data_IF_296196033938
#
_entry.id   IF_296196033938
#
_cell.length_a   1.000
_cell.length_b   1.000
_cell.length_c   1.000
_cell.angle_alpha   90.00
_cell.angle_beta   90.00
_cell.angle_gamma   90.00
#
_symmetry.space_group_name_H-M   'P 1'
#
loop_
_entity.id
_entity.type
_entity.pdbx_description
1 polymer ?
#
# COMPACT_ATOMS: atom_id res chain seq x y z
N UNK A 1 29.65 -6.85 -11.10
CA UNK A 1 28.63 -6.68 -9.77
C UNK A 1 28.07 -5.12 -10.34
N UNK A 2 26.87 -5.16 -9.77
CA UNK A 2 26.17 -3.53 -10.15
C UNK A 2 26.02 -3.51 -11.42
N UNK A 3 24.87 -3.55 -11.69
CA UNK A 3 23.38 -2.91 -11.83
C UNK A 3 22.49 -3.69 -11.85
N UNK A 4 21.66 -4.21 -10.80
CA UNK A 4 20.30 -4.45 -11.21
C UNK A 4 19.28 -3.50 -10.69
N UNK A 5 18.96 -2.77 -12.62
CA UNK A 5 18.15 -2.08 -12.62
C UNK A 5 17.07 -1.46 -11.87
N UNK A 6 17.10 -0.16 -11.15
CA UNK A 6 15.95 -0.04 -10.27
C UNK A 6 14.81 -0.37 -11.01
N UNK A 7 14.11 -0.96 -9.44
CA UNK A 7 12.48 -1.24 -9.40
C UNK A 7 11.79 -0.07 -10.14
N UNK A 8 11.15 -0.22 -11.45
CA UNK A 8 9.82 0.27 -12.11
C UNK A 8 8.56 -0.35 -12.10
N UNK A 9 7.92 -0.30 -10.67
CA UNK A 9 6.43 0.55 -10.86
C UNK A 9 6.44 2.23 -10.17
N UNK A 10 7.50 2.50 -9.78
CA UNK A 10 7.87 4.25 -9.97
C UNK A 10 7.43 4.60 -10.77
N UNK A 11 6.57 5.76 -10.88
CA UNK A 11 6.45 6.60 -12.00
C UNK A 11 7.20 7.98 -11.14
N UNK A 12 9.02 7.76 -11.28
CA UNK A 12 9.46 9.09 -10.63
C UNK A 12 9.27 9.91 -11.46
N UNK A 13 8.95 10.86 -10.89
CA UNK A 13 9.64 12.36 -11.16
C UNK A 13 11.35 12.49 -10.47
N UNK A 14 12.30 12.92 -10.75
CA UNK A 14 13.41 13.04 -10.15
C UNK A 14 12.91 13.13 -8.39
N UNK A 15 12.08 13.93 -7.93
CA UNK A 15 11.93 13.85 -6.67
C UNK A 15 10.39 13.42 -5.89
N UNK A 16 9.70 12.72 -6.40
CA UNK A 16 8.90 11.63 -6.11
C UNK A 16 8.72 10.07 -5.92
N UNK A 17 9.03 9.88 -5.04
CA UNK A 17 8.88 8.15 -5.45
C UNK A 17 7.49 7.55 -4.79
N UNK A 18 7.00 6.90 -5.40
CA UNK A 18 5.54 6.67 -4.73
C UNK A 18 5.31 5.07 -5.00
N UNK A 19 4.80 4.11 -4.21
CA UNK A 19 4.79 3.09 -4.14
C UNK A 19 3.98 2.36 -3.19
N UNK A 20 3.27 0.99 -3.06
CA UNK A 20 2.60 0.24 -2.36
C UNK A 20 3.66 -0.24 -1.24
N UNK A 21 3.44 -0.37 -0.13
CA UNK A 21 4.00 -0.84 1.29
C UNK A 21 3.21 -1.36 2.19
N UNK A 22 2.13 -1.78 1.79
CA UNK A 22 1.00 -2.32 2.63
C UNK A 22 0.17 -3.12 0.78
N UNK A 23 -0.16 -4.59 1.24
CA UNK A 23 -1.37 -5.11 0.99
C UNK A 23 -1.41 -6.24 1.62
N UNK A 24 -2.77 -6.55 2.39
CA UNK A 24 -2.72 -7.16 3.36
C UNK A 24 -4.50 -7.71 2.69
N UNK A 25 -4.44 -9.70 2.23
CA UNK A 25 -5.55 -10.20 1.59
C UNK A 25 -6.14 -10.79 2.59
N UNK A 26 -7.30 -11.43 2.33
CA UNK A 26 -8.13 -12.58 3.17
C UNK A 26 -8.71 -13.91 2.29
N UNK A 27 -7.95 -14.65 2.43
CA UNK A 27 -8.20 -16.03 0.95
C UNK A 27 -9.09 -16.76 1.71
N UNK A 28 -10.24 -17.77 1.32
CA UNK A 28 -10.56 -18.47 2.32
C UNK A 28 -9.80 -20.15 1.65
N UNK A 29 -9.69 -20.49 2.93
CA UNK A 29 -8.99 -21.93 2.82
C UNK A 29 -8.98 -23.04 1.61
N UNK A 30 -10.96 -22.96 0.84
CA UNK A 30 -10.96 -23.96 0.00
C UNK A 30 -10.39 -23.25 -1.57
N UNK A 31 -10.18 -22.18 -1.44
CA UNK A 31 -9.66 -21.42 -2.76
C UNK A 31 -8.12 -21.04 -2.57
N UNK A 32 -7.52 -21.63 -1.61
CA UNK A 32 -6.53 -20.95 -1.34
C UNK A 32 -4.94 -21.62 -2.53
N UNK A 33 -5.60 -23.10 -3.22
CA UNK A 33 -4.81 -23.72 -3.68
C UNK A 33 -4.70 -22.66 -5.82
N UNK A 34 -6.17 -22.64 -5.67
CA UNK A 34 -6.67 -22.17 -6.91
C UNK A 34 -5.98 -20.54 -7.05
N UNK A 35 -6.15 -20.38 -6.03
CA UNK A 35 -5.82 -18.66 -5.94
C UNK A 35 -3.74 -18.39 -5.97
N UNK A 36 -3.65 -19.56 -5.18
CA UNK A 36 -1.46 -19.35 -5.59
C UNK A 36 -1.59 -19.32 -7.26
N UNK A 37 -1.95 -20.74 -7.44
CA UNK A 37 -1.85 -20.72 -9.36
C UNK A 37 -2.60 -19.75 -9.78
N UNK A 38 -3.82 -18.81 -9.56
CA UNK A 38 -4.28 -17.77 -10.30
C UNK A 38 -3.44 -16.72 -10.00
N UNK A 39 -3.62 -16.33 -8.97
CA UNK A 39 -2.69 -14.85 -8.57
C UNK A 39 -1.41 -14.79 -8.22
N UNK A 40 -0.44 -16.31 -8.19
CA UNK A 40 0.62 -15.91 -8.92
C UNK A 40 1.08 -15.73 -7.25
N UNK A 41 0.71 -15.86 -6.26
CA UNK A 41 0.59 -16.18 -5.16
C UNK A 41 1.91 -17.23 -4.60
N UNK A 42 3.25 -16.61 -4.35
CA UNK A 42 4.15 -17.95 -3.67
C UNK A 42 3.78 -18.61 -2.05
N UNK A 43 3.19 -19.51 -2.46
CA UNK A 43 2.53 -20.80 -1.60
C UNK A 43 3.20 -22.30 -1.65
N UNK A 44 4.23 -22.50 -0.22
CA UNK A 44 4.37 -24.09 -0.05
C UNK A 44 3.79 -24.57 0.93
N UNK A 45 2.88 -25.81 0.02
CA UNK A 45 1.81 -26.01 0.97
C UNK A 45 2.40 -27.11 1.71
N UNK A 46 3.39 -27.22 1.66
CA UNK A 46 4.32 -28.68 3.10
C UNK A 46 5.16 -28.16 3.88
N UNK A 47 4.69 -27.18 3.91
CA UNK A 47 5.46 -26.44 5.45
C UNK A 47 4.54 -25.42 6.06
N UNK A 48 3.53 -26.22 7.01
CA UNK A 48 1.81 -25.08 7.09
C UNK A 48 2.49 -24.55 8.65
N UNK A 49 3.63 -24.43 9.11
CA UNK A 49 3.94 -23.76 10.66
C UNK A 49 3.16 -21.78 10.52
N UNK A 50 3.45 -21.93 11.40
CA UNK A 50 3.01 -20.23 11.83
C UNK A 50 4.04 -18.86 11.13
N UNK A 51 4.27 -18.30 10.10
CA UNK A 51 4.60 -18.12 9.67
C UNK A 51 5.39 -18.75 7.97
N UNK A 52 5.00 -19.08 7.35
CA UNK A 52 4.92 -19.58 6.18
C UNK A 52 5.61 -18.80 5.17
N UNK A 53 7.05 -19.10 5.08
CA UNK A 53 7.86 -18.49 4.20
C UNK A 53 7.32 -18.90 3.20
N UNK A 54 6.86 -17.27 1.68
CA UNK A 54 6.55 -17.98 0.54
C UNK A 54 7.97 -18.36 -0.46
N UNK A 55 7.61 -18.90 -1.37
CA UNK A 55 8.64 -19.27 -1.91
C UNK A 55 9.25 -18.40 -2.94
N UNK A 56 10.46 -17.87 -2.79
CA UNK A 56 10.66 -16.38 -3.56
C UNK A 56 10.67 -15.05 -3.15
N UNK A 57 9.40 -15.09 -1.96
CA UNK A 57 9.20 -13.92 -0.92
C UNK A 57 9.03 -13.98 -0.02
N UNK A 58 10.77 -14.04 1.06
CA UNK A 58 10.77 -14.52 2.05
C UNK A 58 10.43 -13.51 3.49
N UNK A 59 9.84 -12.09 2.96
CA UNK A 59 8.84 -11.07 3.72
C UNK A 59 7.80 -11.42 3.36
N UNK A 60 7.30 -12.23 2.84
CA UNK A 60 5.17 -12.08 2.33
C UNK A 60 5.06 -13.24 3.71
N UNK A 61 4.16 -12.75 4.91
CA UNK A 61 3.34 -13.80 5.64
C UNK A 61 2.58 -14.35 5.53
N UNK A 62 2.15 -15.76 5.75
CA UNK A 62 0.58 -15.72 5.40
C UNK A 62 0.22 -16.22 7.13
N UNK A 63 -0.83 -16.00 7.39
CA UNK A 63 -1.41 -15.86 8.67
C UNK A 63 -2.45 -17.17 8.81
N UNK A 64 -2.90 -18.08 9.15
CA UNK A 64 -3.95 -18.90 9.14
C UNK A 64 -5.00 -18.34 10.27
N UNK A 65 -6.03 -18.55 10.00
CA UNK A 65 -7.04 -18.62 10.95
C UNK A 65 -8.21 -19.85 10.38
N UNK A 66 -9.64 -19.50 11.30
CA UNK A 66 -10.26 -21.30 10.59
C UNK A 66 -10.70 -21.03 9.94
N UNK A 67 -11.20 -20.30 9.05
CA UNK A 67 -11.25 -20.89 7.45
C UNK A 67 -10.72 -19.86 6.63
N UNK A 68 -9.96 -18.66 7.10
CA UNK A 68 -9.72 -18.06 5.94
C UNK A 68 -7.50 -17.97 5.95
N UNK A 69 -6.92 -17.53 5.02
CA UNK A 69 -5.79 -17.34 5.47
C UNK A 69 -5.54 -15.54 5.26
N UNK A 70 -5.21 -15.35 6.00
CA UNK A 70 -4.56 -13.45 5.52
C UNK A 70 -2.77 -13.94 5.43
N UNK A 71 -2.71 -12.84 3.97
CA UNK A 71 -1.53 -12.83 3.34
C UNK A 71 -1.22 -11.52 3.62
N UNK A 72 0.02 -11.13 3.90
CA UNK A 72 0.57 -10.01 4.79
C UNK A 72 1.63 -9.41 3.48
N UNK A 73 1.98 -8.89 2.92
CA UNK A 73 2.53 -8.09 2.27
C UNK A 73 2.99 -6.64 2.74
N UNK A 74 4.09 -6.59 3.75
CA UNK A 74 4.59 -5.22 4.50
C UNK A 74 5.70 -4.66 4.39
N UNK A 75 6.09 -3.59 3.98
CA UNK A 75 7.19 -2.97 3.69
C UNK A 75 8.07 -3.95 2.68
N UNK A 76 9.47 -4.71 3.27
CA UNK A 76 9.80 -5.50 2.25
C UNK A 76 8.96 -6.55 1.94
N UNK A 77 8.09 -7.02 2.37
CA UNK A 77 7.27 -7.84 1.93
C UNK A 77 6.68 -7.45 0.69
N UNK A 78 6.23 -6.38 0.60
CA UNK A 78 5.91 -5.86 -0.91
C UNK A 78 7.06 -5.88 -2.17
N UNK A 79 8.41 -5.45 -1.57
CA UNK A 79 9.15 -5.24 -2.33
C UNK A 79 9.75 -7.02 -2.76
N UNK A 80 10.04 -7.84 -2.12
CA UNK A 80 10.25 -9.03 -2.13
C UNK A 80 9.15 -9.49 -3.57
N UNK A 81 7.85 -9.29 -3.24
CA UNK A 81 6.49 -9.45 -4.05
C UNK A 81 6.59 -8.75 -5.10
N UNK A 82 6.86 -7.43 -5.21
CA UNK A 82 7.05 -6.98 -6.97
C UNK A 82 8.07 -7.83 -7.41
N UNK A 83 9.69 -8.29 -7.11
CA UNK A 83 10.43 -8.61 -7.49
C UNK A 83 10.23 -10.09 -8.33
N UNK A 84 9.25 -10.71 -7.54
CA UNK A 84 8.77 -12.19 -8.24
C UNK A 84 7.70 -11.64 -8.95
N UNK A 85 6.83 -10.95 -9.12
CA UNK A 85 5.81 -10.52 -10.00
C UNK A 85 6.34 -10.48 -11.22
N UNK A 86 8.06 -8.90 -11.08
CA UNK A 86 8.65 -8.80 -12.50
C UNK A 86 8.98 -10.25 -13.01
N UNK A 87 9.72 -10.47 -11.90
CA UNK A 87 10.00 -12.18 -12.62
C UNK A 87 9.23 -13.16 -13.40
N UNK A 88 8.05 -12.70 -13.28
CA UNK A 88 6.98 -13.63 -14.25
C UNK A 88 6.47 -12.81 -15.06
N UNK A 89 6.93 -11.46 -15.26
CA UNK A 89 6.38 -10.70 -16.34
C UNK A 89 5.27 -9.98 -15.82
N UNK A 90 4.94 -9.64 -14.55
CA UNK A 90 3.92 -9.33 -14.09
C UNK A 90 4.22 -7.78 -13.53
N UNK A 91 3.17 -6.99 -13.30
CA UNK A 91 3.20 -5.70 -12.14
C UNK A 91 1.89 -5.77 -11.41
N UNK A 92 1.99 -4.84 -10.16
CA UNK A 92 0.81 -4.96 -8.95
C UNK A 92 -0.55 -4.56 -10.04
N UNK A 93 -0.61 -3.95 -11.25
CA UNK A 93 -1.86 -3.62 -11.51
C UNK A 93 -2.65 -5.09 -12.51
N UNK A 94 -1.58 -6.01 -12.81
CA UNK A 94 -2.20 -7.00 -13.04
C UNK A 94 -2.82 -8.14 -12.19
N UNK A 95 -1.70 -8.08 -11.58
CA UNK A 95 -1.75 -8.87 -10.20
C UNK A 95 -3.81 -8.03 -9.05
N UNK A 96 -4.13 -6.74 -9.33
CA UNK A 96 -4.90 -6.15 -8.63
C UNK A 96 -5.98 -6.70 -9.58
N UNK A 97 -5.83 -6.58 -10.72
CA UNK A 97 -6.94 -7.07 -12.13
C UNK A 97 -6.97 -8.43 -11.74
N UNK A 98 -6.43 -8.94 -11.43
CA UNK A 98 -6.95 -10.79 -11.32
C UNK A 98 -8.06 -10.82 -9.76
N UNK A 99 -6.95 -10.32 -8.60
CA UNK A 99 -8.16 -10.28 -7.57
C UNK A 99 -9.11 -9.70 -7.72
N UNK A 100 -9.38 -8.53 -8.06
CA UNK A 100 -10.58 -8.12 -8.66
C UNK A 100 -12.05 -9.37 -9.26
N UNK A 101 -11.17 -10.53 -10.33
CA UNK A 101 -11.78 -10.91 -11.09
C UNK A 101 -12.27 -12.46 -10.16
N UNK A 102 -11.43 -12.53 -8.70
CA UNK A 102 -11.71 -13.37 -8.63
C UNK A 102 -12.07 -13.31 -7.03
N UNK A 103 -13.28 -11.95 -6.45
CA UNK A 103 -13.71 -11.57 -5.27
C UNK A 103 -12.21 -12.17 -4.24
N UNK A 104 -11.41 -11.51 -4.24
CA UNK A 104 -10.62 -11.77 -3.08
C UNK A 104 -10.65 -10.48 -1.84
N UNK A 105 -10.71 -10.77 -0.68
CA UNK A 105 -10.76 -9.60 0.13
C UNK A 105 -9.89 -8.92 0.55
N UNK A 106 -9.66 -7.71 -0.40
CA UNK A 106 -8.62 -6.71 0.47
C UNK A 106 -8.98 -5.95 1.59
N UNK A 107 -7.98 -6.09 2.66
CA UNK A 107 -8.65 -5.93 4.09
C UNK A 107 -7.59 -4.57 4.04
N UNK A 108 -6.56 -4.47 3.58
CA UNK A 108 -5.47 -3.50 4.00
C UNK A 108 -4.86 -3.28 2.31
N UNK A 109 -4.31 -1.79 2.10
CA UNK A 109 -3.73 -1.35 1.19
C UNK A 109 -2.88 0.09 1.79
N UNK A 110 -1.63 0.39 2.06
CA UNK A 110 -0.79 1.57 2.03
C UNK A 110 0.03 1.91 0.94
N UNK A 111 -0.55 3.32 0.42
CA UNK A 111 0.62 3.49 -0.56
C UNK A 111 1.46 4.75 -0.16
N UNK A 112 2.55 4.81 -0.28
CA UNK A 112 3.37 5.76 0.66
C UNK A 112 4.38 6.50 -0.49
N UNK A 113 4.31 7.69 -0.42
CA UNK A 113 4.85 8.60 -1.32
C UNK A 113 6.33 9.41 -0.45
N UNK A 114 7.49 9.68 -0.93
CA UNK A 114 8.95 9.72 -0.35
C UNK A 114 8.91 10.89 -1.45
N UNK A 115 8.79 12.16 -0.88
CA UNK A 115 9.07 13.78 -1.08
C UNK A 115 10.81 14.00 -0.97
N UNK A 116 11.06 14.00 -1.81
CA UNK A 116 12.99 14.55 -1.58
C UNK A 116 12.76 16.07 -2.03
N UNK A 117 11.68 16.64 -2.53
CA UNK A 117 11.80 18.26 -2.70
C UNK A 117 10.76 18.58 -1.45
N UNK A 118 10.32 18.22 -1.06
CA UNK A 118 9.63 18.65 0.58
C UNK A 118 7.93 19.76 -0.19
N UNK A 119 8.36 18.99 -1.57
CA UNK A 119 6.65 19.80 -2.13
C UNK A 119 5.61 20.50 -1.45
N UNK A 120 5.23 19.61 -0.19
CA UNK A 120 4.58 20.18 0.98
C UNK A 120 5.45 20.35 2.15
N UNK A 121 4.76 21.36 2.42
CA UNK A 121 5.79 22.14 4.02
C UNK A 121 4.92 21.58 5.12
N UNK A 122 5.34 20.75 5.75
CA UNK A 122 5.09 19.88 6.82
C UNK A 122 4.05 20.66 8.31
N UNK A 123 4.99 21.68 8.51
CA UNK A 123 4.99 23.10 9.53
C UNK A 123 3.61 23.65 8.91
N UNK A 124 3.25 23.71 7.43
CA UNK A 124 2.03 24.50 7.19
C UNK A 124 0.73 23.59 7.16
N UNK A 125 1.29 22.76 6.79
CA UNK A 125 0.18 21.30 7.14
C UNK A 125 -0.36 21.15 8.40
N UNK A 126 0.83 21.01 9.60
CA UNK A 126 0.02 21.02 11.30
C UNK A 126 -0.66 22.00 11.27
N UNK A 127 -0.13 23.62 10.46
CA UNK A 127 -0.95 24.64 11.04
C UNK A 127 -2.24 24.68 10.29
N UNK A 128 -2.68 23.97 9.12
CA UNK A 128 -3.72 24.03 8.42
C UNK A 128 -4.50 22.84 9.21
N UNK A 129 -3.92 21.65 9.68
CA UNK A 129 -4.26 20.48 10.40
C UNK A 129 -5.01 21.01 11.74
N UNK A 130 -4.53 21.79 12.47
CA UNK A 130 -5.33 22.23 13.97
C UNK A 130 -6.33 23.39 13.65
N UNK A 131 -6.35 23.90 12.27
CA UNK A 131 -7.80 24.65 12.17
C UNK A 131 -8.09 24.14 11.33
N UNK A 132 -8.12 22.29 11.47
CA UNK A 132 -9.33 21.82 10.41
C UNK A 132 -9.01 22.30 9.11
N UNK A 133 -8.59 22.32 8.64
CA UNK A 133 -8.81 23.21 7.07
C UNK A 133 -7.87 21.82 6.01
N UNK A 134 -8.39 20.90 6.31
CA UNK A 134 -8.82 20.00 5.39
C UNK A 134 -9.70 19.34 5.14
N UNK A 135 -9.90 18.66 3.94
CA UNK A 135 -11.65 17.65 3.34
C UNK A 135 -11.68 16.63 4.65
N UNK A 136 -13.54 16.75 4.62
CA UNK A 136 -14.03 15.84 5.53
C UNK A 136 -13.88 14.47 5.16
N UNK A 137 -13.27 13.69 4.21
CA UNK A 137 -13.01 12.63 3.68
C UNK A 137 -11.95 11.77 4.67
N UNK A 138 -11.65 12.88 5.67
CA UNK A 138 -10.61 11.53 6.46
C UNK A 138 -10.72 12.74 8.52
N UNK A 139 -11.38 12.02 9.17
CA UNK A 139 -11.72 12.47 10.35
C UNK A 139 -10.52 12.67 11.24
N UNK A 140 -10.83 13.99 11.49
CA UNK A 140 -10.17 15.01 12.70
C UNK A 140 -10.01 13.53 14.47
N UNK A 141 -9.40 12.62 14.53
CA UNK A 141 -9.31 11.53 15.43
C UNK A 141 -7.53 11.18 15.67
N UNK A 142 -7.08 11.97 14.69
CA UNK A 142 -5.59 11.35 14.96
C UNK A 142 -4.69 12.14 16.38
N UNK A 143 -3.20 12.85 15.46
CA UNK A 143 -2.08 13.17 16.22
C UNK A 143 -1.37 14.49 15.40
N UNK A 144 -1.17 15.13 16.51
CA UNK A 144 -0.35 15.89 15.91
C UNK A 144 0.76 16.16 16.48
N UNK A 145 1.92 16.11 15.65
CA UNK A 145 3.22 16.22 16.58
C UNK A 145 4.02 17.77 15.66
N UNK A 146 5.39 17.58 16.58
CA UNK A 146 5.93 18.75 15.84
C UNK A 146 6.38 18.70 14.48
N UNK A 147 6.57 17.48 13.81
CA UNK A 147 6.98 17.27 12.68
C UNK A 147 5.97 16.46 11.80
N UNK A 148 4.31 15.96 12.21
CA UNK A 148 3.84 15.25 11.78
C UNK A 148 2.55 15.11 12.04
N UNK A 149 1.54 14.89 11.36
CA UNK A 149 0.30 15.04 11.19
C UNK A 149 -0.39 13.13 10.96
N UNK A 150 -0.75 13.08 11.77
CA UNK A 150 -1.82 11.41 11.80
C UNK A 150 -3.18 12.19 11.51
N UNK A 151 -3.96 11.83 10.47
CA UNK A 151 -5.61 12.31 10.43
C UNK A 151 -6.03 10.72 10.45
N UNK A 152 -7.39 10.42 11.13
CA UNK A 152 -7.99 9.25 11.12
C UNK A 152 -7.60 8.18 12.09
N UNK A 153 -8.04 7.48 12.29
CA UNK A 153 -7.76 6.63 13.89
C UNK A 153 -7.96 5.04 13.52
N UNK A 154 -7.11 4.45 14.62
CA UNK A 154 -7.31 2.70 14.24
C UNK A 154 -8.93 2.35 13.71
N UNK A 155 -10.05 2.64 14.13
CA UNK A 155 -10.86 2.11 13.14
C UNK A 155 -11.73 2.91 12.00
N UNK A 156 -10.79 4.09 11.53
CA UNK A 156 -11.08 4.74 10.40
C UNK A 156 -10.39 3.57 8.95
N UNK A 157 -11.55 3.45 7.65
CA UNK A 157 -11.24 3.04 6.73
C UNK A 157 -10.23 3.99 5.72
N UNK A 158 -9.82 5.17 6.64
CA UNK A 158 -8.40 5.86 5.68
C UNK A 158 -7.91 6.67 7.02
N UNK A 159 -6.63 6.30 6.67
CA UNK A 159 -5.71 7.12 7.64
C UNK A 159 -4.50 7.65 6.80
N UNK A 160 -4.15 8.92 6.96
CA UNK A 160 -3.21 9.61 6.44
C UNK A 160 -1.78 9.98 7.46
N UNK A 161 -0.63 9.85 7.12
CA UNK A 161 0.20 10.13 7.68
C UNK A 161 1.01 10.80 6.87
N UNK A 162 1.57 12.25 7.74
CA UNK A 162 2.64 13.06 6.60
C UNK A 162 3.37 13.38 7.78
N UNK A 163 4.89 13.14 7.27
CA UNK A 163 5.72 13.16 8.56
C UNK A 163 6.85 13.87 7.92
N UNK A 164 7.93 14.69 8.36
CA UNK A 164 9.37 15.46 7.59
C UNK A 164 10.52 14.74 8.38
N UNK A 165 10.83 13.52 7.40
CA UNK A 165 12.07 13.06 8.04
C UNK A 165 13.44 13.29 7.72
N UNK A 166 14.56 12.74 7.86
CA UNK A 166 15.92 13.76 7.99
C UNK A 166 16.04 14.47 6.38
N UNK A 167 15.88 13.32 5.02
CA UNK A 167 16.33 14.20 3.87
C UNK A 167 15.12 14.33 2.73
N UNK A 168 13.55 13.47 3.40
CA UNK A 168 12.61 13.69 2.41
C UNK A 168 11.65 14.04 3.53
N UNK A 169 10.15 14.53 2.88
CA UNK A 169 9.13 13.79 3.57
C UNK A 169 8.53 12.98 2.95
N UNK A 170 8.14 12.35 4.03
CA UNK A 170 6.71 10.85 3.52
C UNK A 170 5.45 11.22 3.74
N UNK A 171 4.80 10.66 2.78
CA UNK A 171 3.29 10.14 3.38
C UNK A 171 2.62 8.91 2.86
N UNK A 172 2.29 8.34 4.07
CA UNK A 172 1.19 7.45 4.11
C UNK A 172 0.02 7.62 3.93
N UNK A 173 -0.83 6.79 2.80
CA UNK A 173 -2.19 6.47 2.54
C UNK A 173 -2.20 5.75 3.15
N UNK A 174 -3.14 5.05 3.91
CA UNK A 174 -3.48 3.81 4.15
C UNK A 174 -5.31 3.61 4.07
N UNK A 175 -5.33 2.92 3.26
CA UNK A 175 -6.75 1.95 3.12
C UNK A 175 -7.12 1.21 3.42
N UNK A 176 -8.33 1.03 3.79
CA UNK A 176 -8.79 0.04 4.94
C UNK A 176 -10.37 -0.71 4.35
N UNK A 177 -10.45 -2.22 4.12
CA UNK A 177 -11.78 -2.42 3.82
C UNK A 177 -12.46 -1.86 2.72
N UNK A 178 -13.36 -0.91 2.86
CA UNK A 178 -14.31 -0.40 1.25
C UNK A 178 -13.52 0.60 0.39
N UNK A 179 -12.41 1.57 1.26
CA UNK A 179 -11.87 2.46 0.64
C UNK A 179 -10.68 1.53 0.04
N UNK A 180 -9.79 0.50 0.83
CA UNK A 180 -8.83 -0.65 0.37
C UNK A 180 -8.96 -0.89 -1.14
N UNK A 181 -10.44 -1.32 -1.34
CA UNK A 181 -11.28 -1.86 -2.48
C UNK A 181 -11.59 -0.53 -3.48
N UNK A 182 -12.07 0.78 -3.26
CA UNK A 182 -12.05 1.63 -4.41
C UNK A 182 -10.33 2.06 -4.39
N UNK A 183 -9.69 2.15 -3.57
CA UNK A 183 -8.37 2.43 -4.05
C UNK A 183 -7.98 2.09 -5.58
N UNK A 184 -7.81 0.13 -5.17
CA UNK A 184 -7.72 -0.86 -6.11
C UNK A 184 -8.41 -0.55 -6.94
N UNK A 185 -9.62 -0.72 -7.44
CA UNK A 185 -10.66 -0.20 -8.64
C UNK A 185 -9.72 0.92 -9.43
N UNK A 186 -9.46 2.30 -8.73
CA UNK A 186 -8.64 3.11 -9.23
C UNK A 186 -7.73 2.76 -9.84
N UNK A 187 -6.78 2.09 -9.29
CA UNK A 187 -5.73 1.89 -9.69
C UNK A 187 -5.83 1.26 -11.04
N UNK A 188 -6.93 0.02 -10.40
CA UNK A 188 -6.49 -1.06 -12.25
C UNK A 188 -7.25 0.16 -13.01
N UNK A 189 -7.73 0.63 -13.15
CA UNK A 189 -8.75 1.59 -14.00
C UNK A 189 -7.77 2.73 -14.81
N UNK A 190 -6.85 3.08 -14.20
CA UNK A 190 -5.68 4.43 -14.55
C UNK A 190 -4.97 3.85 -14.71
N UNK A 191 -4.18 2.95 -14.13
CA UNK A 191 -3.08 2.36 -14.17
C UNK A 191 -2.22 3.39 -13.67
N UNK A 192 -2.07 4.14 -13.18
CA UNK A 192 -0.91 4.96 -12.89
C UNK A 192 -0.97 5.41 -11.28
N UNK A 193 -0.26 5.12 -10.56
CA UNK A 193 0.01 5.44 -8.94
C UNK A 193 0.43 6.48 -8.92
N UNK A 194 1.21 7.11 -9.37
CA UNK A 194 1.75 8.97 -8.75
C UNK A 194 0.41 9.90 -9.19
N UNK A 195 -0.38 9.93 -9.97
CA UNK A 195 -1.22 10.64 -11.03
C UNK A 195 -2.67 10.25 -9.80
N UNK A 196 -3.00 9.19 -9.27
CA UNK A 196 -3.56 8.99 -8.05
C UNK A 196 -3.02 9.43 -6.61
N UNK A 197 -1.83 9.23 -6.59
CA UNK A 197 -1.36 9.79 -5.56
C UNK A 197 -1.52 11.14 -4.96
N UNK A 198 -1.18 12.15 -6.37
CA UNK A 198 -0.85 13.69 -6.13
C UNK A 198 -2.85 14.32 -5.83
N UNK A 199 -3.65 13.54 -6.95
CA UNK A 199 -4.89 13.76 -6.51
C UNK A 199 -5.13 13.25 -5.35
N UNK A 200 -5.27 12.54 -4.63
CA UNK A 200 -5.38 12.25 -3.00
C UNK A 200 -4.56 13.32 -2.47
N UNK A 201 -3.48 13.82 -2.71
CA UNK A 201 -3.06 14.88 -1.34
C UNK A 201 -3.72 16.22 -1.74
N UNK A 202 -3.79 16.42 -3.26
CA UNK A 202 -4.58 18.05 -3.50
C UNK A 202 -6.21 17.77 -3.02
N UNK A 203 -6.99 16.63 -2.51
CA UNK A 203 -8.04 16.39 -2.31
C UNK A 203 -7.81 16.92 -0.90
N UNK A 204 -6.77 15.96 0.10
CA UNK A 204 -7.20 16.52 1.32
C UNK A 204 -7.25 17.61 1.94
N UNK A 205 -5.72 18.31 0.82
CA UNK A 205 -4.87 19.74 1.27
C UNK A 205 -5.31 20.41 -0.15
N UNK A 206 -6.82 21.02 0.17
CA UNK A 206 -7.09 21.75 -1.64
C UNK A 206 -5.52 23.13 -0.90
N UNK A 207 -5.13 23.62 -2.18
CA UNK A 207 -4.73 25.19 -2.04
C UNK A 207 -5.00 25.81 -1.71
#
# INVERSE_FOLDING_TARGET
MNEIKRAEQVKNTENLAVYIDRCVLAVKKETLGIISEVLRIPYDSKRPREGFYSVGCPSVRFIESKHKYGIHMIGEGCRDFERYLRSQGFEWNTFFKRMLEYEVEIRNIDLTIDDQKKIYNISDLIERAKKEIFTKQVYYDGSIGDRSILLGSTRSELVLMLYEGWNMNRYELRFRQKQAMEFIKKLVKENDLLSIAKEFLHDVFPK
#
